data_IF_302415876231
#
_entry.id   IF_302415876231
#
_cell.length_a   1.000
_cell.length_b   1.000
_cell.length_c   1.000
_cell.angle_alpha   90.00
_cell.angle_beta   90.00
_cell.angle_gamma   90.00
#
_symmetry.space_group_name_H-M   'P 1'
#
loop_
_entity.id
_entity.type
_entity.pdbx_description
1 polymer ?
#
# COMPACT_ATOMS: atom_id res chain seq x y z
N UNK A 1 6.76 -4.82 7.10
CA UNK A 1 6.58 -4.49 8.11
C UNK A 1 5.61 -5.39 8.96
N UNK A 2 5.46 -6.87 8.78
CA UNK A 2 4.23 -7.39 10.05
C UNK A 2 5.67 -8.88 10.30
N UNK A 3 6.22 -8.57 10.39
CA UNK A 3 7.17 -9.56 10.88
C UNK A 3 6.15 -10.11 12.12
N UNK A 4 6.50 -9.46 13.08
CA UNK A 4 5.62 -9.85 14.84
C UNK A 4 4.04 -10.81 14.53
N UNK A 5 3.55 -10.54 13.39
CA UNK A 5 2.17 -10.67 13.55
C UNK A 5 1.86 -12.15 13.67
N UNK A 6 0.81 -12.53 14.68
CA UNK A 6 0.25 -14.13 14.49
C UNK A 6 -0.09 -14.31 12.57
N UNK A 7 -0.73 -15.49 12.87
CA UNK A 7 -1.41 -16.05 11.26
C UNK A 7 -2.61 -15.02 11.15
N UNK A 8 -3.06 -15.31 12.49
CA UNK A 8 -4.73 -14.69 12.71
C UNK A 8 -4.83 -13.13 12.01
N UNK A 9 -4.05 -12.21 12.50
CA UNK A 9 -3.54 -10.96 11.94
C UNK A 9 -3.25 -11.09 10.52
N UNK A 10 -2.17 -11.76 10.61
CA UNK A 10 -1.75 -11.64 8.29
C UNK A 10 -3.06 -11.93 7.49
N UNK A 11 -3.77 -13.11 8.38
CA UNK A 11 -4.86 -13.67 7.30
C UNK A 11 -5.84 -12.72 7.67
N UNK A 12 -6.26 -12.09 8.76
CA UNK A 12 -7.32 -10.98 8.40
C UNK A 12 -6.61 -9.21 7.77
N UNK A 13 -5.57 -9.22 7.35
CA UNK A 13 -4.89 -7.95 6.54
C UNK A 13 -4.82 -8.56 4.84
N UNK A 14 -4.70 -9.85 4.82
CA UNK A 14 -4.71 -10.37 3.76
C UNK A 14 -5.85 -10.13 3.09
N UNK A 15 -6.56 -9.75 3.85
CA UNK A 15 -8.41 -10.21 3.46
C UNK A 15 -9.54 -9.14 3.89
N UNK A 16 -8.28 -8.26 4.00
CA UNK A 16 -9.39 -6.54 4.28
C UNK A 16 -10.75 -6.47 3.66
N UNK A 17 -11.83 -6.79 4.55
CA UNK A 17 -13.05 -6.27 3.37
C UNK A 17 -13.46 -4.59 3.72
N UNK A 18 -12.95 -4.35 4.72
CA UNK A 18 -13.44 -3.21 5.52
C UNK A 18 -13.13 -1.69 5.02
N UNK A 19 -12.16 -2.12 4.04
CA UNK A 19 -11.84 -0.62 3.74
C UNK A 19 -11.54 -1.25 1.64
N UNK A 20 -11.95 -0.48 0.92
CA UNK A 20 -11.81 -0.88 -0.34
C UNK A 20 -10.78 -0.33 -1.17
N UNK A 21 -9.26 0.20 -0.33
CA UNK A 21 -8.60 0.45 -0.75
C UNK A 21 -7.53 -0.90 -0.83
N UNK A 22 -7.83 -1.94 0.40
CA UNK A 22 -7.17 -2.50 0.71
C UNK A 22 -7.33 -3.78 -0.55
N UNK A 23 -8.36 -3.99 -1.06
CA UNK A 23 -8.13 -4.91 -2.32
C UNK A 23 -8.38 -4.34 -3.69
N UNK A 24 -7.74 -4.53 -4.57
CA UNK A 24 -7.92 -4.18 -6.12
C UNK A 24 -7.92 -5.44 -6.83
N UNK A 25 -9.07 -5.27 -8.10
CA UNK A 25 -8.52 -5.80 -8.99
C UNK A 25 -7.54 -5.80 -9.85
N UNK A 26 -6.57 -6.07 -11.02
CA UNK A 26 -5.78 -6.17 -11.11
C UNK A 26 -5.42 -7.29 -12.41
N UNK A 27 -4.87 -7.16 -13.25
CA UNK A 27 -4.57 -8.24 -14.11
C UNK A 27 -3.53 -9.04 -13.45
N UNK A 28 -3.57 -10.50 -13.65
CA UNK A 28 -2.52 -11.01 -13.09
C UNK A 28 -1.26 -11.03 -13.36
N UNK A 29 -0.48 -10.26 -14.37
CA UNK A 29 0.68 -9.93 -15.05
C UNK A 29 1.38 -8.71 -13.72
N UNK A 30 0.26 -8.07 -13.75
CA UNK A 30 0.68 -6.64 -12.63
C UNK A 30 0.58 -7.03 -11.47
N UNK A 31 0.18 -8.10 -10.86
CA UNK A 31 -0.07 -8.70 -9.88
C UNK A 31 1.38 -9.74 -9.46
N UNK A 32 1.62 -10.40 -10.31
CA UNK A 32 3.02 -11.07 -10.10
C UNK A 32 4.43 -10.01 -10.69
N UNK A 33 3.71 -9.17 -11.70
CA UNK A 33 4.92 -7.80 -11.60
C UNK A 33 5.51 -7.40 -10.43
N UNK A 34 4.07 -7.44 -9.70
CA UNK A 34 4.45 -6.27 -8.23
C UNK A 34 5.31 -7.16 -7.03
N UNK A 35 4.30 -8.47 -6.94
CA UNK A 35 4.83 -9.28 -5.99
C UNK A 35 4.99 -8.93 -4.44
N UNK A 36 5.99 -9.10 -3.68
CA UNK A 36 6.05 -8.42 -2.63
C UNK A 36 6.55 -7.40 -2.26
N UNK A 37 7.05 -6.24 -3.83
CA UNK A 37 8.17 -5.27 -3.97
C UNK A 37 7.17 -4.05 -2.80
N UNK A 38 7.78 -3.12 -2.74
CA UNK A 38 7.01 -1.86 -1.62
C UNK A 38 7.48 -1.10 -3.16
N UNK A 39 6.48 0.43 -3.20
CA UNK A 39 7.33 1.62 -3.66
C UNK A 39 8.57 2.12 -4.26
N UNK A 40 9.57 1.56 -3.59
CA UNK A 40 10.76 1.96 -4.24
C UNK A 40 11.44 0.86 -5.25
N UNK A 41 11.09 -0.58 -5.75
CA UNK A 41 11.15 -1.48 -5.77
C UNK A 41 9.87 -1.60 -6.82
N UNK A 42 9.07 -1.54 -7.00
CA UNK A 42 7.56 -1.20 -8.39
C UNK A 42 6.58 -0.40 -7.66
N UNK A 43 6.47 0.31 -9.15
CA UNK A 43 5.19 1.23 -9.09
C UNK A 43 4.48 0.71 -10.41
N UNK A 44 2.98 0.67 -9.90
CA UNK A 44 2.44 0.31 -11.76
C UNK A 44 2.76 1.08 -12.83
N UNK A 45 2.57 0.64 -13.96
CA UNK A 45 3.02 1.17 -15.29
C UNK A 45 2.56 2.22 -16.05
N UNK A 46 0.70 1.86 -15.60
CA UNK A 46 0.04 3.52 -15.51
C UNK A 46 0.02 4.45 -14.79
N UNK A 47 0.81 5.29 -15.97
CA UNK A 47 1.12 6.17 -14.98
C UNK A 47 0.33 7.13 -14.12
N UNK A 48 -1.35 7.34 -14.41
CA UNK A 48 -2.27 7.83 -13.99
C UNK A 48 -2.45 6.91 -13.07
N UNK A 49 -2.44 5.94 -12.45
CA UNK A 49 -2.72 4.83 -11.63
C UNK A 49 -1.69 5.00 -10.74
N UNK A 50 -0.15 5.94 -10.43
CA UNK A 50 1.11 6.07 -9.55
C UNK A 50 0.27 7.29 -8.27
N UNK A 51 -0.28 8.11 -8.29
CA UNK A 51 -0.88 8.73 -6.92
C UNK A 51 -1.93 8.20 -6.43
N UNK A 52 -2.86 7.16 -6.67
CA UNK A 52 -3.76 6.40 -6.50
C UNK A 52 -3.11 5.16 -5.25
N UNK A 53 -2.05 4.49 -6.38
CA UNK A 53 -1.70 3.66 -5.21
C UNK A 53 -1.15 3.95 -4.42
N UNK A 54 0.11 5.09 -4.69
CA UNK A 54 0.81 5.53 -3.55
C UNK A 54 -0.25 5.76 -2.33
N UNK A 55 -1.39 6.59 -2.32
CA UNK A 55 -2.13 6.90 -1.68
C UNK A 55 -3.27 5.73 -0.93
N UNK A 56 -3.34 4.91 -1.88
CA UNK A 56 -4.05 3.77 -1.56
C UNK A 56 -2.89 2.19 -0.05
N UNK A 57 -1.65 2.69 -0.61
CA UNK A 57 -0.60 1.90 -0.07
C UNK A 57 -0.43 3.24 1.44
N UNK A 58 -0.55 4.07 1.32
CA UNK A 58 -0.17 4.77 2.66
C UNK A 58 -1.03 4.22 3.26
N UNK A 59 -2.66 4.60 2.73
CA UNK A 59 -3.94 4.02 3.87
C UNK A 59 -3.60 2.81 4.82
N UNK A 60 -3.36 1.62 3.62
CA UNK A 60 -3.21 0.52 4.00
C UNK A 60 -2.14 -0.06 4.74
N UNK A 61 -1.12 0.54 4.88
CA UNK A 61 -0.04 0.68 6.19
C UNK A 61 -0.65 0.76 7.47
N UNK A 62 -1.12 2.36 7.20
CA UNK A 62 -1.35 3.33 8.40
C UNK A 62 -2.37 2.66 9.20
N UNK A 63 -3.56 2.09 8.31
CA UNK A 63 -4.36 0.86 9.07
C UNK A 63 -4.20 -0.11 9.69
N UNK A 64 -3.33 -0.71 9.26
CA UNK A 64 -2.86 -1.70 10.12
C UNK A 64 -1.59 -1.47 10.86
N UNK A 65 -1.25 -0.31 10.75
CA UNK A 65 0.40 0.10 11.71
C UNK A 65 1.07 -0.64 11.35
N UNK A 66 1.43 -1.10 9.97
CA UNK A 66 3.32 -1.42 9.42
C UNK A 66 3.69 -0.63 8.87
N UNK A 67 5.32 -0.84 9.74
CA UNK A 67 6.45 -0.29 9.29
C UNK A 67 6.74 -0.26 8.09
N UNK A 68 7.57 0.77 7.89
CA UNK A 68 7.86 1.74 6.57
C UNK A 68 9.64 2.02 6.79
N UNK A 69 10.36 1.04 5.55
CA UNK A 69 11.80 0.94 6.10
C UNK A 69 12.09 2.67 5.32
N UNK A 70 13.86 2.82 5.06
CA UNK A 70 13.76 4.16 4.59
C UNK A 70 13.65 4.38 3.28
N UNK A 71 14.08 3.24 2.98
CA UNK A 71 13.98 3.48 1.12
C UNK A 71 12.72 3.46 0.70
N UNK A 72 11.33 2.65 1.20
CA UNK A 72 10.22 2.62 1.11
C UNK A 72 9.45 4.32 1.53
N UNK A 73 9.90 4.78 2.28
CA UNK A 73 9.96 6.26 2.91
C UNK A 73 9.94 7.14 2.15
N UNK A 74 11.58 6.71 1.88
CA UNK A 74 12.11 8.03 0.28
C UNK A 74 11.39 8.23 -0.92
N UNK A 75 11.08 7.02 -1.23
CA UNK A 75 9.61 7.19 -2.33
C UNK A 75 8.61 7.78 -2.40
N UNK A 76 7.93 7.17 -1.17
CA UNK A 76 6.64 7.47 -1.17
C UNK A 76 6.74 8.99 -1.02
N UNK A 77 8.00 10.06 -0.27
CA UNK A 77 7.94 11.40 -0.25
C UNK A 77 8.10 11.73 -1.86
N UNK A 78 8.83 11.15 -2.88
CA UNK A 78 9.63 11.78 -3.92
C UNK A 78 8.04 11.57 -4.61
N UNK A 79 6.82 10.53 -4.80
CA UNK A 79 6.11 10.10 -5.29
C UNK A 79 5.27 11.05 -5.24
N UNK A 80 4.98 11.61 -3.81
CA UNK A 80 3.47 11.88 -3.48
C UNK A 80 3.94 13.74 -3.78
N UNK A 81 5.07 13.86 -4.46
CA UNK A 81 5.63 15.79 -3.96
C UNK A 81 5.10 15.85 -5.60
N UNK A 82 4.52 15.02 -6.75
CA UNK A 82 3.68 15.31 -7.68
C UNK A 82 2.59 14.96 -8.00
N UNK A 83 1.63 14.71 -6.43
CA UNK A 83 0.41 14.31 -6.55
C UNK A 83 -0.50 15.34 -5.73
N UNK A 84 -1.66 15.51 -5.94
CA UNK A 84 -2.57 16.42 -5.32
C UNK A 84 -2.31 16.42 -3.31
N UNK A 85 -2.36 15.40 -3.00
CA UNK A 85 -1.79 15.01 -1.23
C UNK A 85 -3.30 15.59 -0.88
N UNK A 86 -4.29 14.49 -0.82
CA UNK A 86 -5.96 15.09 -0.27
C UNK A 86 -4.99 14.78 1.24
N UNK A 87 -6.18 15.49 2.08
CA UNK A 87 -6.86 14.74 3.53
C UNK A 87 -7.00 13.02 3.35
N UNK A 88 -6.49 12.09 3.62
CA UNK A 88 -6.74 10.67 3.80
C UNK A 88 -7.42 10.46 5.14
N UNK A 89 -8.68 9.90 5.25
CA UNK A 89 -9.05 9.37 6.10
C UNK A 89 -9.15 7.91 6.43
N UNK A 90 -8.92 7.54 7.87
CA UNK A 90 -8.14 6.20 7.75
C UNK A 90 -8.61 5.53 8.98
N UNK A 91 -9.47 4.52 8.96
CA UNK A 91 -9.84 3.71 10.37
C UNK A 91 -9.03 2.67 11.09
N UNK A 92 -8.16 2.80 12.04
CA UNK A 92 -6.96 1.69 12.12
C UNK A 92 -8.26 -0.07 12.20
N UNK A 93 -7.72 -0.89 11.78
CA UNK A 93 -7.84 -1.91 11.62
C UNK A 93 -6.49 -2.73 12.96
N UNK A 94 -6.08 -2.32 13.71
CA UNK A 94 -5.02 -2.53 14.73
C UNK A 94 -3.85 -1.63 15.31
#
# INVERSE_FOLDING_TARGET
GAAAWSAAERQAYANDPDDPRSLLAVHDSANQSKADRDPAQWMPPAANAACRYISDWVTVKTRWGLSTDAAEHAAIQRITASCNNPVISVILAR
#
